data_IF_107845744123
#
_entry.id   IF_107845744123
#
_cell.length_a   1.000
_cell.length_b   1.000
_cell.length_c   1.000
_cell.angle_alpha   90.00
_cell.angle_beta   90.00
_cell.angle_gamma   90.00
#
_symmetry.space_group_name_H-M   'P 1'
#
loop_
_entity.id
_entity.type
_entity.pdbx_description
1 polymer ?
#
# COMPACT_ATOMS: atom_id res chain seq x y z
N UNK A 1 -13.02 12.93 16.63
CA UNK A 1 -12.71 11.88 16.87
C UNK A 1 -11.71 11.33 17.27
N UNK A 2 -10.77 10.98 16.37
CA UNK A 2 -9.56 10.15 16.38
C UNK A 2 -8.78 10.85 17.77
N UNK A 3 -8.81 12.65 18.22
CA UNK A 3 -7.96 13.10 19.16
C UNK A 3 -7.75 12.41 20.08
N UNK A 4 -8.85 12.03 20.92
CA UNK A 4 -8.81 10.86 22.12
C UNK A 4 -7.72 9.85 22.29
N UNK A 5 -7.91 8.73 20.94
CA UNK A 5 -7.53 7.60 20.76
C UNK A 5 -5.63 7.92 19.90
N UNK A 6 -5.76 8.91 19.27
CA UNK A 6 -4.58 8.84 19.41
C UNK A 6 -3.31 10.12 20.27
N UNK A 7 -4.38 10.11 21.35
CA UNK A 7 -3.32 10.70 22.40
C UNK A 7 -1.58 9.97 22.37
N UNK A 8 -0.48 10.74 22.55
CA UNK A 8 0.63 10.27 22.03
C UNK A 8 1.09 10.16 20.97
N UNK A 9 0.20 10.35 19.79
CA UNK A 9 0.73 10.01 18.55
C UNK A 9 0.83 11.44 17.87
N UNK A 10 1.84 11.47 16.80
CA UNK A 10 1.55 12.45 15.80
C UNK A 10 1.37 12.01 14.62
N UNK A 11 0.68 12.62 13.35
CA UNK A 11 0.26 12.25 12.21
C UNK A 11 0.24 13.04 10.95
N UNK A 12 0.23 12.46 9.95
CA UNK A 12 -0.52 13.09 8.58
C UNK A 12 -0.85 12.89 7.74
N UNK A 13 -2.13 13.31 7.13
CA UNK A 13 -2.54 12.68 6.06
C UNK A 13 -2.83 13.64 4.72
N UNK A 14 -3.22 12.76 4.23
CA UNK A 14 -3.16 13.10 2.56
C UNK A 14 -4.65 12.75 1.86
N UNK A 15 -5.37 13.49 1.86
CA UNK A 15 -6.62 13.67 1.01
C UNK A 15 -6.54 13.06 -0.16
N UNK A 16 -7.53 12.27 -0.25
CA UNK A 16 -7.70 11.90 -1.92
C UNK A 16 -8.55 13.32 -2.46
N UNK A 17 -8.12 13.60 -3.90
CA UNK A 17 -8.29 14.25 -4.92
C UNK A 17 -10.13 14.33 -5.18
N UNK A 18 -10.36 12.56 -5.63
CA UNK A 18 -11.19 12.49 -5.98
C UNK A 18 -11.99 11.64 -4.98
N UNK A 19 -12.53 12.45 -3.95
CA UNK A 19 -13.33 11.41 -2.74
C UNK A 19 -14.55 11.06 -2.79
N UNK A 20 -15.39 10.10 -2.51
CA UNK A 20 -16.53 9.73 -2.67
C UNK A 20 -17.52 10.33 -1.29
N UNK A 21 -16.15 10.62 -0.17
CA UNK A 21 -16.84 11.67 0.61
C UNK A 21 -17.37 13.02 0.21
N UNK A 22 -16.83 13.49 -0.34
CA UNK A 22 -17.16 14.51 -0.76
C UNK A 22 -18.11 14.78 -1.60
N UNK A 23 -18.58 13.71 -2.49
CA UNK A 23 -19.45 13.34 -3.42
C UNK A 23 -20.68 12.97 -3.37
N UNK A 24 -20.74 12.44 -1.98
CA UNK A 24 -22.15 11.86 -0.95
C UNK A 24 -22.10 13.21 -0.06
N UNK A 25 -21.33 14.13 0.49
CA UNK A 25 -21.88 15.31 1.15
C UNK A 25 -22.33 16.21 0.05
N UNK A 26 -21.46 16.66 -0.87
CA UNK A 26 -22.60 17.65 -2.05
C UNK A 26 -23.68 17.07 -2.21
N UNK A 27 -23.98 16.09 -2.56
CA UNK A 27 -25.52 15.27 -2.88
C UNK A 27 -26.58 15.63 -1.99
N UNK A 28 -25.90 15.43 -0.50
CA UNK A 28 -26.89 15.85 0.30
C UNK A 28 -27.18 17.32 0.77
N UNK A 29 -26.16 18.10 0.22
CA UNK A 29 -25.94 19.20 0.96
C UNK A 29 -25.10 19.38 1.66
N UNK A 30 -24.45 18.70 2.65
CA UNK A 30 -23.66 18.17 3.55
C UNK A 30 -22.27 18.67 3.09
N UNK A 31 -21.43 19.82 3.74
CA UNK A 31 -20.12 19.66 3.51
C UNK A 31 -19.58 18.32 4.41
N UNK A 32 -19.18 17.77 3.58
CA UNK A 32 -18.27 16.30 4.24
C UNK A 32 -16.73 16.39 3.57
N UNK A 33 -15.50 16.15 4.98
CA UNK A 33 -14.65 15.87 4.59
C UNK A 33 -13.86 14.78 3.98
N UNK A 34 -12.66 15.04 2.53
CA UNK A 34 -12.42 13.95 1.86
C UNK A 34 -12.46 13.21 2.61
N UNK A 35 -12.25 11.45 2.18
CA UNK A 35 -11.52 10.13 2.70
C UNK A 35 -10.05 10.09 2.31
N UNK A 36 -9.05 9.29 2.81
CA UNK A 36 -7.63 10.16 2.76
C UNK A 36 -6.93 8.30 2.68
N UNK A 37 -5.82 8.77 2.84
CA UNK A 37 -4.61 8.54 3.83
C UNK A 37 -3.87 8.99 5.25
N UNK A 38 -3.61 8.01 5.74
CA UNK A 38 -2.72 8.72 6.80
C UNK A 38 -1.79 7.66 7.73
N UNK A 39 -0.85 8.75 8.40
CA UNK A 39 0.60 7.86 9.07
C UNK A 39 0.44 8.35 10.32
N UNK A 40 0.01 7.50 11.05
CA UNK A 40 0.65 7.88 12.89
C UNK A 40 1.91 7.22 13.62
N UNK A 41 2.26 7.92 14.26
CA UNK A 41 3.64 7.26 14.99
C UNK A 41 3.93 7.92 15.95
N UNK A 42 3.87 6.87 17.22
CA UNK A 42 3.97 7.70 18.52
C UNK A 42 5.47 8.87 18.90
N UNK A 43 5.18 10.17 19.54
CA UNK A 43 5.89 11.09 19.28
C UNK A 43 6.69 10.64 20.18
N UNK A 44 6.76 10.48 21.14
CA UNK A 44 7.87 10.00 22.16
C UNK A 44 8.99 9.19 21.58
N UNK A 45 8.61 8.16 20.60
CA UNK A 45 9.66 7.36 20.38
C UNK A 45 10.08 7.42 18.67
N UNK A 46 9.52 8.41 17.93
CA UNK A 46 10.00 8.71 16.64
C UNK A 46 10.45 10.01 16.72
N UNK A 47 11.08 11.21 15.75
CA UNK A 47 10.75 12.25 15.39
C UNK A 47 10.96 12.28 14.03
N UNK A 48 9.85 13.22 13.21
CA UNK A 48 9.78 13.31 11.98
C UNK A 48 11.37 14.21 11.72
N UNK A 49 11.90 13.65 9.90
CA UNK A 49 12.97 14.08 9.97
C UNK A 49 12.43 15.05 8.21
N UNK A 50 11.53 14.59 7.30
CA UNK A 50 10.96 14.50 6.57
C UNK A 50 9.17 14.30 6.40
N UNK A 51 8.45 14.93 5.27
CA UNK A 51 7.19 14.35 5.06
C UNK A 51 6.96 14.94 3.79
N UNK A 52 6.02 14.18 3.40
CA UNK A 52 5.32 14.36 1.48
C UNK A 52 4.25 13.45 1.82
N UNK A 53 3.54 14.11 1.24
CA UNK A 53 2.02 13.98 0.65
C UNK A 53 1.92 13.79 -1.04
N UNK A 54 1.29 12.85 -1.37
CA UNK A 54 1.11 13.18 -3.08
C UNK A 54 -0.53 12.84 -3.21
N UNK A 55 -0.86 13.19 -4.44
CA UNK A 55 -2.27 13.09 -4.80
C UNK A 55 -3.07 14.84 -4.35
N UNK A 56 -2.63 15.76 -3.63
CA UNK A 56 -3.08 16.97 -3.00
C UNK A 56 -2.91 17.91 -4.03
N UNK A 57 -1.58 18.15 -4.83
CA UNK A 57 -1.90 19.01 -5.70
C UNK A 57 -2.05 18.82 -7.32
N UNK A 58 -2.61 20.24 -8.08
CA UNK A 58 -3.07 19.43 -9.06
C UNK A 58 -2.02 19.46 -10.16
N UNK A 59 -0.75 20.16 -9.68
CA UNK A 59 0.32 20.60 -10.65
C UNK A 59 0.89 18.31 -10.73
N UNK A 60 0.47 17.93 -9.64
CA UNK A 60 1.13 16.20 -9.76
C UNK A 60 0.41 15.99 -11.22
N UNK A 61 1.53 14.87 -11.71
CA UNK A 61 1.51 13.63 -12.84
C UNK A 61 0.84 12.70 -12.88
N UNK A 62 0.52 12.25 -11.62
CA UNK A 62 -0.44 11.32 -11.44
C UNK A 62 -1.05 11.08 -9.89
N UNK A 63 -2.84 11.06 -10.13
CA UNK A 63 -3.72 11.20 -9.15
C UNK A 63 -3.62 9.90 -8.40
N UNK A 64 -2.72 9.64 -6.97
CA UNK A 64 -2.17 8.49 -6.34
C UNK A 64 -2.47 9.52 -5.22
N UNK A 65 -3.53 9.26 -4.02
CA UNK A 65 -3.05 9.94 -2.21
C UNK A 65 -2.03 8.61 -1.72
N UNK A 66 -1.01 8.97 -1.21
CA UNK A 66 0.23 9.13 -0.60
C UNK A 66 0.42 9.60 0.31
N UNK A 67 1.38 9.27 1.74
CA UNK A 67 1.76 9.45 2.41
C UNK A 67 3.22 9.44 2.97
N UNK A 68 4.22 9.86 2.57
CA UNK A 68 5.58 9.58 3.55
C UNK A 68 5.90 10.24 4.39
N UNK A 69 6.56 9.18 5.39
CA UNK A 69 7.29 10.00 6.29
C UNK A 69 8.54 9.55 6.35
N UNK A 70 9.71 9.98 6.81
CA UNK A 70 10.77 9.79 7.27
C UNK A 70 10.98 9.82 8.48
N UNK A 71 11.23 9.14 9.51
CA UNK A 71 11.16 8.93 10.96
C UNK A 71 12.40 8.54 11.53
N UNK A 72 13.05 9.34 12.60
CA UNK A 72 14.80 8.92 13.19
C UNK A 72 14.01 8.65 14.81
N UNK A 73 14.45 7.18 14.89
CA UNK A 73 13.93 6.52 16.50
C UNK A 73 14.57 7.93 17.66
N UNK A 74 14.19 7.65 18.66
CA UNK A 74 14.07 8.79 19.87
C UNK A 74 15.61 7.93 20.41
N UNK A 75 15.30 7.02 20.68
CA UNK A 75 16.10 5.97 21.37
C UNK A 75 16.76 4.90 20.83
N UNK A 76 17.78 5.40 20.76
CA UNK A 76 18.73 4.18 19.89
C UNK A 76 18.96 2.37 20.71
N UNK A 77 17.95 1.79 20.11
CA UNK A 77 18.61 0.33 20.67
C UNK A 77 20.10 -0.40 20.54
N UNK A 78 20.28 -1.34 20.51
CA UNK A 78 21.60 -2.14 20.00
C UNK A 78 21.66 -2.12 18.22
N UNK A 79 20.58 -1.51 17.85
CA UNK A 79 20.94 -1.50 15.93
C UNK A 79 21.30 -0.01 15.96
N UNK A 80 22.05 -0.07 14.39
CA UNK A 80 22.88 0.39 13.91
C UNK A 80 21.88 1.59 12.81
N UNK A 81 20.60 1.27 12.59
CA UNK A 81 19.61 1.60 11.43
C UNK A 81 18.41 2.23 12.43
N UNK A 82 18.61 3.45 12.98
CA UNK A 82 17.54 4.69 13.73
C UNK A 82 16.67 5.35 13.17
N UNK A 83 16.81 5.20 11.81
CA UNK A 83 16.08 5.80 10.43
C UNK A 83 15.40 5.24 9.81
N UNK A 84 13.98 5.13 9.57
CA UNK A 84 13.37 4.65 8.19
C UNK A 84 12.69 5.38 7.66
N UNK A 85 11.54 4.75 6.11
CA UNK A 85 10.85 5.15 6.27
C UNK A 85 9.70 4.54 5.67
N UNK A 86 8.55 5.36 5.87
CA UNK A 86 6.46 4.75 6.06
C UNK A 86 6.25 5.76 5.46
N UNK A 87 5.85 4.68 4.17
CA UNK A 87 4.66 4.76 2.88
C UNK A 87 3.43 4.69 3.11
N UNK A 88 2.28 5.31 3.26
CA UNK A 88 0.97 4.89 3.02
C UNK A 88 0.20 5.12 1.61
N UNK A 89 -0.60 4.22 1.02
CA UNK A 89 -1.11 4.58 -0.31
C UNK A 89 -1.88 3.65 -0.13
N UNK A 90 -2.95 4.46 -0.97
CA UNK A 90 -4.33 3.61 -1.82
C UNK A 90 -4.72 4.06 -2.74
N UNK A 91 -4.54 2.56 -3.82
CA UNK A 91 -4.96 3.04 -5.43
C UNK A 91 -6.10 2.91 -5.92
N UNK A 92 -6.08 2.60 -7.08
CA UNK A 92 -7.56 2.80 -7.92
C UNK A 92 -7.95 1.46 -7.63
N UNK A 93 -9.82 1.81 -7.33
CA UNK A 93 -10.30 0.78 -7.08
C UNK A 93 -11.11 0.03 -7.86
N UNK A 94 -11.04 0.19 -9.14
CA UNK A 94 -11.88 0.12 -10.03
C UNK A 94 -11.39 -1.47 -10.64
N UNK A 95 -12.00 -2.78 -10.40
CA UNK A 95 -11.56 -3.78 -10.41
C UNK A 95 -12.11 -4.45 -11.56
N UNK A 96 -11.02 -3.70 -12.85
CA UNK A 96 -10.86 -4.07 -14.64
C UNK A 96 -9.62 -3.91 -14.73
N UNK A 97 -9.23 -4.93 -15.61
CA UNK A 97 -8.76 -3.74 -16.82
C UNK A 97 -8.16 -2.56 -16.57
N UNK A 98 -8.80 -1.22 -17.10
CA UNK A 98 -8.10 -0.17 -16.81
C UNK A 98 -7.36 0.50 -15.54
N UNK A 99 -8.59 -0.11 -14.29
CA UNK A 99 -7.86 -0.09 -12.86
C UNK A 99 -6.91 -0.46 -12.73
N UNK A 100 -6.30 -1.69 -13.25
CA UNK A 100 -5.09 -2.07 -12.94
C UNK A 100 -3.98 -1.28 -13.86
N UNK A 101 -4.40 -1.24 -15.09
CA UNK A 101 -3.05 -0.43 -15.55
C UNK A 101 -3.17 1.16 -14.57
N UNK A 102 -4.28 1.50 -14.46
CA UNK A 102 -4.09 2.92 -13.11
C UNK A 102 -3.03 2.26 -11.84
N UNK A 103 -3.29 1.10 -11.63
CA UNK A 103 -2.90 1.01 -10.17
C UNK A 103 -1.54 1.08 -10.43
N UNK A 104 -0.98 0.11 -11.71
CA UNK A 104 0.29 -0.06 -11.69
C UNK A 104 0.81 1.61 -12.50
N UNK A 105 0.50 2.52 -12.81
CA UNK A 105 1.14 3.45 -13.03
C UNK A 105 1.45 4.18 -11.88
N UNK A 106 0.33 3.80 -11.42
CA UNK A 106 0.13 4.82 -9.47
C UNK A 106 1.12 4.15 -8.78
N UNK A 107 1.29 2.73 -8.55
CA UNK A 107 2.77 2.19 -8.13
C UNK A 107 4.03 2.55 -8.34
N UNK A 108 4.36 2.82 -10.09
CA UNK A 108 5.48 2.82 -10.63
C UNK A 108 6.12 4.15 -10.08
N UNK A 109 4.87 4.96 -10.08
CA UNK A 109 5.31 5.97 -10.28
C UNK A 109 6.09 6.59 -7.97
N UNK A 110 5.28 6.37 -7.47
CA UNK A 110 5.61 6.21 -6.04
C UNK A 110 6.70 5.24 -5.71
N UNK A 111 7.17 4.47 -6.64
CA UNK A 111 8.37 3.87 -6.49
C UNK A 111 9.39 4.69 -6.80
N UNK A 112 9.27 5.28 -8.20
CA UNK A 112 10.13 5.82 -8.53
C UNK A 112 10.59 7.13 -7.64
N UNK A 113 9.74 7.80 -6.85
CA UNK A 113 9.66 8.72 -6.38
C UNK A 113 10.51 8.41 -4.62
N UNK A 114 9.59 7.36 -4.53
CA UNK A 114 10.48 6.53 -3.17
C UNK A 114 11.82 6.38 -3.45
N UNK A 115 12.39 5.85 -4.39
CA UNK A 115 14.06 5.15 -4.60
C UNK A 115 14.93 6.72 -4.94
N UNK A 116 13.92 7.83 -5.56
CA UNK A 116 14.72 9.14 -5.41
C UNK A 116 15.40 9.52 -4.18
N UNK A 117 14.07 9.80 -3.40
CA UNK A 117 14.21 9.67 -1.86
C UNK A 117 15.04 9.32 -1.20
N UNK A 118 15.13 8.10 -1.16
CA UNK A 118 15.88 6.96 -0.49
C UNK A 118 17.43 7.32 -0.27
N UNK A 119 17.43 7.19 -1.97
CA UNK A 119 19.09 7.68 -2.85
C UNK A 119 19.65 8.83 -1.94
N UNK A 120 18.91 9.42 -1.82
CA UNK A 120 19.52 11.18 -1.47
C UNK A 120 19.91 10.90 -0.06
N UNK A 121 18.61 10.82 0.76
CA UNK A 121 19.15 10.06 2.34
C UNK A 121 20.06 9.66 2.42
N UNK A 122 20.26 8.17 1.71
CA UNK A 122 21.74 7.13 1.93
C UNK A 122 22.56 7.91 1.58
N UNK A 123 23.06 8.97 0.60
CA UNK A 123 24.24 9.11 0.39
C UNK A 123 24.74 10.54 1.19
N UNK A 124 23.22 11.15 2.02
CA UNK A 124 23.83 12.18 2.62
C UNK A 124 24.04 11.67 4.00
N UNK A 125 23.43 10.34 4.78
CA UNK A 125 23.78 9.92 6.06
C UNK A 125 25.01 9.00 6.17
N UNK A 126 25.41 8.72 4.82
CA UNK A 126 26.31 7.34 4.38
C UNK A 126 25.97 5.93 5.06
N UNK A 127 24.55 6.01 5.60
CA UNK A 127 23.59 4.83 5.72
C UNK A 127 22.61 4.12 5.17
N UNK A 128 22.48 2.78 5.05
CA UNK A 128 20.96 2.38 4.66
C UNK A 128 19.46 3.00 5.44
N UNK A 129 18.36 3.23 4.86
CA UNK A 129 17.56 3.73 5.21
C UNK A 129 16.48 2.65 4.80
N UNK A 130 15.23 1.99 5.56
CA UNK A 130 14.89 0.50 4.77
C UNK A 130 13.04 1.70 4.87
N UNK A 131 12.57 1.20 3.78
CA UNK A 131 11.20 1.49 3.72
C UNK A 131 10.26 0.44 3.77
N UNK A 132 9.42 0.63 4.63
CA UNK A 132 8.04 0.14 4.90
C UNK A 132 6.80 0.59 4.36
N UNK A 133 5.89 -0.14 3.62
CA UNK A 133 4.78 0.20 3.06
C UNK A 133 3.62 -0.42 3.55
N UNK A 134 2.87 0.50 4.05
CA UNK A 134 0.99 -0.33 4.40
C UNK A 134 0.56 0.39 3.46
N UNK A 135 -0.55 -0.16 2.76
CA UNK A 135 -1.59 -0.08 1.87
C UNK A 135 -2.96 -0.78 1.50
N UNK A 136 -3.37 -0.64 0.86
CA UNK A 136 -4.72 -0.61 0.09
C UNK A 136 -4.26 -0.65 -1.25
N UNK A 137 -3.64 -2.02 -2.02
CA UNK A 137 -3.29 -1.73 -3.20
C UNK A 137 -4.51 -1.80 -4.29
N UNK A 138 -5.48 -2.38 -3.76
CA UNK A 138 -6.73 -2.27 -4.43
C UNK A 138 -6.70 -3.79 -5.78
N UNK A 139 -5.39 -4.67 -5.68
CA UNK A 139 -4.77 -5.74 -6.81
C UNK A 139 -4.77 -6.92 -6.11
N UNK A 140 -5.00 -7.94 -6.22
CA UNK A 140 -4.69 -9.46 -5.83
C UNK A 140 -3.72 -9.73 -5.86
N UNK A 141 -3.15 -11.01 -5.34
CA UNK A 141 -1.81 -11.54 -5.65
C UNK A 141 -1.86 -12.73 -7.11
N UNK A 142 -3.35 -13.05 -7.19
CA UNK A 142 -3.36 -13.88 -8.38
C UNK A 142 -4.80 -13.04 -9.30
N UNK A 143 -4.90 -14.13 -9.94
CA UNK A 143 -6.32 -13.43 -11.20
C UNK A 143 -7.10 -13.68 -10.95
N UNK A 144 -8.43 -12.98 -9.95
CA UNK A 144 -9.59 -13.37 -9.69
C UNK A 144 -10.69 -12.49 -10.23
N UNK A 145 -10.62 -12.05 -11.10
CA UNK A 145 -11.29 -11.33 -12.03
C UNK A 145 -11.65 -10.97 -13.75
N UNK A 146 -10.22 -11.99 -14.35
CA UNK A 146 -10.37 -12.19 -15.82
C UNK A 146 -9.13 -11.45 -16.16
N UNK A 147 -8.43 -10.75 -15.50
CA UNK A 147 -6.70 -9.80 -15.70
C UNK A 147 -5.82 -9.82 -14.73
N UNK A 148 -4.68 -9.95 -15.66
CA UNK A 148 -3.65 -10.15 -14.86
C UNK A 148 -3.05 -9.09 -13.70
N UNK A 149 -2.38 -10.10 -12.40
CA UNK A 149 -2.39 -9.47 -10.93
C UNK A 149 -0.82 -8.27 -11.15
N UNK A 150 -0.76 -7.92 -12.41
CA UNK A 150 0.36 -6.26 -12.23
C UNK A 150 0.95 -5.50 -11.55
N UNK A 151 0.38 -5.07 -11.12
CA UNK A 151 0.29 -3.70 -9.49
C UNK A 151 1.37 -4.96 -8.80
N UNK A 152 0.52 -5.97 -7.93
CA UNK A 152 1.18 -6.90 -7.14
C UNK A 152 2.50 -7.50 -7.83
N UNK A 153 2.41 -7.89 -8.72
CA UNK A 153 3.63 -9.18 -9.10
C UNK A 153 4.87 -7.91 -9.84
N UNK A 154 4.71 -6.36 -9.86
CA UNK A 154 4.91 -5.62 -10.12
C UNK A 154 6.86 -5.10 -8.73
N UNK A 155 5.50 -5.18 -7.56
CA UNK A 155 6.19 -5.19 -6.54
C UNK A 155 6.94 -6.27 -5.95
N UNK A 156 6.97 -7.09 -5.63
CA UNK A 156 7.25 -8.81 -5.26
C UNK A 156 8.28 -9.35 -6.07
N UNK A 157 7.59 -9.38 -7.49
CA UNK A 157 8.22 -10.43 -8.07
C UNK A 157 8.65 -10.06 -9.43
N UNK A 158 9.64 -9.66 -10.33
CA UNK A 158 9.86 -9.02 -10.90
C UNK A 158 9.50 -10.07 -11.93
N UNK A 159 10.46 -11.37 -11.97
CA UNK A 159 9.92 -12.63 -13.04
C UNK A 159 8.54 -12.72 -13.10
N UNK A 160 7.76 -12.89 -12.11
CA UNK A 160 6.43 -12.74 -12.16
C UNK A 160 5.96 -12.19 -13.20
N UNK A 161 6.02 -10.58 -12.70
CA UNK A 161 5.50 -9.59 -13.54
C UNK A 161 5.89 -9.35 -15.17
N UNK A 162 7.35 -9.48 -15.35
CA UNK A 162 7.55 -9.97 -16.74
C UNK A 162 6.87 -10.96 -17.62
N UNK A 163 6.95 -12.12 -16.80
CA UNK A 163 6.01 -13.36 -17.47
C UNK A 163 4.57 -13.15 -17.69
N UNK A 164 3.93 -12.11 -16.86
CA UNK A 164 2.39 -11.96 -17.13
C UNK A 164 2.46 -10.80 -17.91
N UNK A 165 3.44 -9.92 -18.12
CA UNK A 165 3.29 -9.09 -18.92
C UNK A 165 3.11 -9.04 -20.58
N UNK A 166 4.17 -10.09 -20.70
CA UNK A 166 4.64 -11.03 -22.05
C UNK A 166 3.11 -11.97 -22.10
N UNK A 167 2.89 -12.75 -21.52
CA UNK A 167 1.71 -13.43 -21.77
C UNK A 167 0.39 -12.83 -22.20
N UNK A 168 0.47 -11.22 -21.13
CA UNK A 168 -0.92 -10.57 -22.32
C UNK A 168 -0.50 -9.93 -23.24
N UNK A 169 0.51 -9.53 -23.92
CA UNK A 169 1.43 -8.53 -24.46
C UNK A 169 0.74 -9.74 -26.04
N UNK A 170 1.09 -10.92 -26.01
CA UNK A 170 1.10 -11.52 -27.15
C UNK A 170 -0.74 -12.14 -27.21
N UNK A 171 -1.22 -12.37 -26.30
CA UNK A 171 -2.64 -12.65 -26.29
C UNK A 171 -3.82 -11.46 -26.63
N UNK A 172 -2.95 -10.51 -26.01
CA UNK A 172 -4.00 -9.03 -26.46
C UNK A 172 -3.00 -8.35 -27.46
N UNK A 173 -2.69 -8.40 -28.76
CA UNK A 173 -1.67 -7.93 -29.62
C UNK A 173 -2.09 -6.30 -29.86
N UNK A 174 -3.14 -6.35 -29.90
CA UNK A 174 -4.08 -4.92 -29.97
C UNK A 174 -4.47 -3.94 -28.47
N UNK A 175 -4.90 -4.77 -27.40
CA UNK A 175 -5.45 -3.88 -26.08
C UNK A 175 -3.95 -3.66 -25.44
N UNK A 176 -2.84 -4.11 -25.91
CA UNK A 176 -1.24 -4.61 -25.10
C UNK A 176 -0.74 -3.04 -25.17
N UNK A 177 -1.32 -1.81 -26.23
CA UNK A 177 -1.08 -0.29 -26.21
C UNK A 177 -1.51 -0.14 -25.25
N UNK A 178 -2.24 -0.31 -24.28
CA UNK A 178 -2.94 0.46 -23.38
C UNK A 178 -1.55 0.46 -21.97
N UNK A 179 -0.52 -0.53 -22.13
CA UNK A 179 0.35 -1.06 -21.17
C UNK A 179 1.76 0.08 -21.19
N UNK A 180 1.68 1.47 -21.79
CA UNK A 180 3.23 1.96 -21.97
C UNK A 180 3.95 1.67 -20.39
N UNK A 181 4.34 0.95 -20.12
CA UNK A 181 5.56 1.05 -19.03
C UNK A 181 6.79 1.52 -19.46
N UNK A 182 7.94 2.35 -19.77
CA UNK A 182 9.39 1.99 -19.28
C UNK A 182 9.73 1.19 -18.34
N UNK A 183 9.69 0.11 -19.45
CA UNK A 183 10.47 -1.40 -19.15
C UNK A 183 12.03 -1.21 -18.16
N UNK A 184 13.34 0.01 -18.44
CA UNK A 184 14.33 0.45 -18.42
C UNK A 184 14.13 0.89 -16.91
N UNK A 185 13.40 1.74 -16.83
CA UNK A 185 13.04 2.51 -15.42
C UNK A 185 12.29 1.83 -14.61
N UNK A 186 11.25 1.02 -14.69
CA UNK A 186 11.09 -0.21 -13.76
C UNK A 186 12.02 -1.21 -13.55
N UNK A 187 12.75 -1.70 -14.19
CA UNK A 187 13.87 -2.31 -13.81
C UNK A 187 14.67 -2.06 -13.27
N UNK A 188 15.28 -0.67 -13.42
CA UNK A 188 16.19 0.14 -12.56
C UNK A 188 15.58 0.17 -10.83
N UNK A 189 14.36 0.77 -10.60
CA UNK A 189 13.77 0.64 -9.88
C UNK A 189 13.42 -0.47 -9.01
N UNK A 190 12.88 -1.31 -9.70
CA UNK A 190 12.56 -2.66 -8.80
C UNK A 190 13.90 -3.47 -8.42
N UNK A 191 15.15 -2.76 -8.88
CA UNK A 191 16.71 -3.97 -8.47
C UNK A 191 17.18 -2.69 -6.93
N UNK A 192 16.32 -1.91 -7.09
CA UNK A 192 17.28 -0.78 -6.16
C UNK A 192 16.29 -1.44 -4.91
N UNK A 193 14.97 -1.08 -5.03
CA UNK A 193 13.93 -1.42 -3.82
C UNK A 193 13.31 -2.70 -3.51
N UNK A 194 13.11 -3.70 -4.40
CA UNK A 194 13.04 -5.11 -4.11
C UNK A 194 12.20 -5.12 -2.83
N UNK A 195 10.69 -5.18 -3.03
CA UNK A 195 10.17 -4.94 -1.40
C UNK A 195 9.41 -6.36 -1.17
N UNK A 196 9.17 -6.89 -0.08
CA UNK A 196 9.28 -8.34 0.21
C UNK A 196 7.55 -8.02 0.77
N UNK A 197 6.64 -8.92 1.09
CA UNK A 197 5.06 -8.53 2.02
C UNK A 197 5.64 -9.59 3.12
N UNK A 198 5.13 -9.14 4.35
CA UNK A 198 5.64 -9.17 5.48
C UNK A 198 4.62 -10.66 5.84
N UNK A 199 3.67 -10.62 5.54
CA UNK A 199 2.21 -11.87 5.62
C UNK A 199 2.82 -13.52 4.71
N UNK A 200 3.27 -13.08 3.51
CA UNK A 200 3.83 -13.78 2.69
C UNK A 200 5.46 -14.46 2.95
N UNK A 201 6.22 -13.27 3.65
CA UNK A 201 7.35 -13.90 4.09
C UNK A 201 7.49 -14.37 5.35
N UNK A 202 6.55 -14.36 6.52
CA UNK A 202 6.68 -14.89 7.31
C UNK A 202 5.85 -16.14 7.22
N UNK A 203 4.43 -16.25 6.49
CA UNK A 203 3.65 -17.64 6.56
C UNK A 203 3.67 -18.13 5.12
N UNK A 204 4.84 -17.98 4.43
CA UNK A 204 4.84 -18.30 2.97
C UNK A 204 4.13 -18.45 1.73
N UNK A 205 2.42 -17.48 2.57
CA UNK A 205 1.61 -17.16 1.00
C UNK A 205 1.13 -16.37 1.71
N UNK A 206 0.15 -15.46 1.18
CA UNK A 206 -0.54 -14.13 0.99
C UNK A 206 -1.77 -14.79 2.22
N UNK A 207 -2.16 -14.26 3.06
CA UNK A 207 -3.49 -14.22 3.77
C UNK A 207 -4.39 -14.98 2.43
N UNK A 208 -5.58 -15.65 2.79
CA UNK A 208 -6.96 -15.67 1.92
C UNK A 208 -8.29 -14.79 1.08
N UNK A 209 -7.68 -13.87 2.98
CA UNK A 209 -8.60 -12.49 2.77
C UNK A 209 -7.96 -11.39 3.55
N UNK A 210 -8.24 -10.17 3.23
CA UNK A 210 -8.24 -8.89 3.79
C UNK A 210 -9.31 -8.39 3.66
N UNK A 211 -10.17 -8.18 3.02
CA UNK A 211 -11.33 -8.09 2.55
C UNK A 211 -12.55 -9.19 2.72
N UNK A 212 -13.99 -8.74 3.10
CA UNK A 212 -14.86 -9.47 2.94
C UNK A 212 -16.23 -9.47 3.04
N UNK A 213 -16.96 -9.26 1.89
CA UNK A 213 -18.22 -8.03 2.01
C UNK A 213 -19.19 -9.29 1.08
N UNK A 214 -20.45 -8.72 1.86
CA UNK A 214 -21.63 -8.95 1.39
C UNK A 214 -22.01 -7.88 -0.01
N UNK A 215 -22.31 -8.64 -1.24
CA UNK A 215 -22.99 -8.55 -2.31
C UNK A 215 -24.49 -8.57 -2.67
N UNK A 216 -25.11 -7.67 -3.99
CA UNK A 216 -26.20 -8.66 -4.38
C UNK A 216 -26.00 -9.91 -5.00
N UNK A 217 -24.32 -9.99 -5.38
CA UNK A 217 -24.77 -11.42 -5.96
C UNK A 217 -23.74 -12.18 -5.41
N UNK A 218 -23.96 -12.28 -4.03
CA UNK A 218 -22.51 -13.16 -2.94
C UNK A 218 -22.13 -12.66 -1.84
N UNK A 219 -20.99 -12.87 -1.77
CA UNK A 219 -19.45 -13.40 -0.51
C UNK A 219 -18.60 -12.51 -1.61
N UNK A 220 -17.96 -11.54 -1.73
CA UNK A 220 -16.36 -10.68 -2.13
C UNK A 220 -15.41 -10.79 -1.42
N UNK A 221 -14.07 -11.73 -1.50
CA UNK A 221 -13.12 -11.71 -0.86
C UNK A 221 -11.93 -11.36 -1.68
N UNK A 222 -11.22 -10.93 -1.03
CA UNK A 222 -9.90 -10.40 -1.72
C UNK A 222 -8.97 -10.42 -0.49
N UNK A 223 -7.39 -10.35 -0.92
CA UNK A 223 -6.58 -10.32 -0.16
C UNK A 223 -6.25 -8.90 -1.30
N UNK A 224 -6.05 -7.75 -0.52
CA UNK A 224 -5.76 -6.04 -1.19
C UNK A 224 -5.25 -5.44 -0.58
N UNK A 225 -4.88 -5.66 0.87
CA UNK A 225 -4.44 -5.20 1.83
C UNK A 225 -2.89 -5.47 2.16
N UNK A 226 -1.77 -4.73 2.19
CA UNK A 226 -0.62 -5.56 2.27
C UNK A 226 0.40 -4.94 3.11
N UNK A 227 1.48 -5.34 4.08
CA UNK A 227 1.97 -4.30 4.36
C UNK A 227 3.78 -5.24 3.91
N UNK A 228 4.43 -4.18 2.94
CA UNK A 228 5.41 -4.23 2.73
C UNK A 228 6.86 -3.68 2.79
N UNK A 229 7.85 -4.26 2.85
CA UNK A 229 9.20 -3.97 3.63
C UNK A 229 10.33 -4.34 2.55
N UNK A 230 11.56 -3.75 3.22
CA UNK A 230 13.10 -4.01 2.37
C UNK A 230 13.63 -4.89 3.01
N UNK A 231 13.50 -6.35 3.04
CA UNK A 231 14.03 -7.75 3.71
C UNK A 231 15.39 -7.46 3.66
N UNK A 232 16.16 -7.03 2.48
CA UNK A 232 17.88 -7.05 1.69
C UNK A 232 18.45 -5.89 2.78
N UNK A 233 17.96 -5.16 3.52
CA UNK A 233 18.05 -3.88 3.89
C UNK A 233 18.68 -4.81 5.28
N UNK A 234 18.10 -6.25 5.91
CA UNK A 234 18.84 -6.24 6.73
C UNK A 234 17.21 -6.39 7.80
N UNK A 235 16.04 -6.46 7.47
CA UNK A 235 14.85 -5.88 8.40
C UNK A 235 14.04 -7.04 8.39
N UNK A 236 13.31 -8.02 9.23
CA UNK A 236 13.04 -8.96 9.57
C UNK A 236 11.45 -9.07 10.28
N UNK A 237 11.03 -9.35 9.12
CA UNK A 237 9.35 -9.92 10.10
C UNK A 237 9.08 -10.84 11.22
N UNK A 238 9.16 -10.49 12.01
CA UNK A 238 8.91 -11.33 13.66
C UNK A 238 7.55 -12.23 13.82
N UNK A 239 6.58 -11.55 13.00
CA UNK A 239 5.34 -11.89 13.49
C UNK A 239 4.44 -11.00 13.02
N UNK A 240 3.08 -11.41 12.74
CA UNK A 240 2.01 -10.92 12.23
C UNK A 240 1.04 -10.81 12.77
N UNK A 241 -0.13 -10.29 12.67
CA UNK A 241 -1.37 -10.26 13.35
C UNK A 241 -2.45 -11.30 12.50
N UNK A 242 -2.76 -12.12 12.90
CA UNK A 242 -3.61 -13.68 12.17
C UNK A 242 -5.01 -12.54 11.83
N UNK A 243 -5.38 -12.71 11.02
CA UNK A 243 -6.79 -12.54 10.28
C UNK A 243 -7.74 -13.47 10.50
N UNK A 244 -8.83 -12.94 11.34
CA UNK A 244 -10.29 -14.14 11.22
C UNK A 244 -10.15 -14.91 10.45
N UNK A 245 -10.35 -16.01 11.39
CA UNK A 245 -11.03 -17.07 10.62
C UNK A 245 -12.63 -17.05 10.01
N UNK A 246 -12.97 -17.85 8.62
CA UNK A 246 -14.02 -17.67 8.32
C UNK A 246 -14.92 -18.09 8.92
N UNK A 247 -15.16 -18.78 9.83
CA UNK A 247 -16.05 -19.49 11.07
C UNK A 247 -16.27 -18.67 12.26
N UNK A 248 -14.90 -17.85 12.61
CA UNK A 248 -15.52 -16.71 13.19
C UNK A 248 -15.92 -15.90 13.18
N UNK A 249 -16.05 -15.39 11.71
CA UNK A 249 -16.73 -13.83 11.42
C UNK A 249 -18.27 -14.32 11.04
N UNK A 250 -19.63 -13.91 11.10
CA UNK A 250 -20.70 -13.84 11.63
C UNK A 250 -20.86 -14.13 10.65
N UNK A 251 -21.35 -15.04 9.62
CA UNK A 251 -21.78 -15.10 8.24
C UNK A 251 -23.43 -14.24 7.73
N UNK A 252 -24.22 -13.85 8.45
CA UNK A 252 -25.32 -12.58 8.32
C UNK A 252 -24.90 -11.33 7.96
N UNK A 253 -24.08 -10.74 8.50
CA UNK A 253 -23.61 -9.40 8.60
C UNK A 253 -22.65 -9.43 7.49
N UNK A 254 -21.45 -10.61 7.63
CA UNK A 254 -19.96 -10.25 7.29
C UNK A 254 -19.58 -8.76 7.51
N UNK A 255 -18.23 -8.13 6.47
CA UNK A 255 -18.10 -7.15 7.16
C UNK A 255 -18.67 -5.89 5.76
N UNK A 256 -19.16 -4.40 6.43
CA UNK A 256 -19.12 -4.20 7.87
C UNK A 256 -20.14 -4.85 8.66
N UNK A 257 -19.89 -5.33 10.06
CA UNK A 257 -21.13 -5.67 10.79
C UNK A 257 -20.59 -4.80 12.12
N UNK A 258 -21.70 -5.75 13.00
CA UNK A 258 -21.50 -4.78 14.40
C UNK A 258 -19.94 -5.26 15.24
N UNK A 259 -19.19 -6.41 15.18
CA UNK A 259 -18.34 -6.94 15.19
C UNK A 259 -17.18 -6.20 14.50
N UNK A 260 -17.26 -5.98 13.49
CA UNK A 260 -16.45 -5.06 12.36
C UNK A 260 -16.89 -4.41 11.54
N UNK A 261 -16.41 -2.98 11.90
CA UNK A 261 -16.35 -1.21 11.58
C UNK A 261 -16.56 -1.03 10.09
N UNK A 262 -15.86 -1.91 9.59
CA UNK A 262 -15.00 -1.95 8.37
C UNK A 262 -15.50 -3.08 7.52
N UNK A 263 -15.21 -2.87 6.57
CA UNK A 263 -15.36 -3.91 4.93
C UNK A 263 -14.09 -4.74 5.06
N UNK A 264 -12.95 -4.40 6.33
CA UNK A 264 -11.53 -4.92 5.87
C UNK A 264 -11.13 -4.57 7.23
N UNK A 265 -10.17 -6.30 7.43
CA UNK A 265 -9.23 -6.73 8.77
C UNK A 265 -8.45 -5.75 8.79
N UNK A 266 -8.16 -4.85 9.86
CA UNK A 266 -7.04 -4.46 10.08
C UNK A 266 -5.61 -5.63 10.24
N UNK A 267 -4.76 -5.06 9.70
CA UNK A 267 -3.07 -6.00 9.22
C UNK A 267 -2.55 -5.28 10.17
N UNK A 268 -1.44 -6.29 10.45
CA UNK A 268 -0.04 -5.70 11.63
C UNK A 268 0.75 -6.68 11.60
N UNK A 269 2.18 -5.91 11.39
CA UNK A 269 3.49 -7.39 11.52
C UNK A 269 4.55 -6.11 12.05
N UNK A 270 5.54 -7.16 13.25
CA UNK A 270 6.33 -6.53 14.02
C UNK A 270 7.67 -6.85 13.07
N UNK A 271 8.50 -5.98 13.19
CA UNK A 271 9.85 -6.24 12.34
C UNK A 271 11.16 -5.73 13.39
N UNK A 272 12.17 -6.36 13.41
CA UNK A 272 13.20 -6.01 13.72
C UNK A 272 14.37 -5.90 12.54
N UNK A 273 15.02 -5.05 13.05
CA UNK A 273 16.25 -3.85 12.68
C UNK A 273 17.04 -2.57 13.34
#
# INVERSE_FOLDING_TARGET
>A
FFKHYLQGYEGIFAPKKSSPCTKIGKEMGKAMLPDGVAIFYKSKSFKTIFSRLYGVSEKEKVDVAAAVVHLRRSQTGHSDMNDLIVVCTHLKSAKDMEGEVQRLKQIQYLASEMLQYQEKVEQEIRKYIPIFIGCDLNAPPKDTKGFPPFTYASIVDDKLFKNLLQTYKEKNSKNAQSINLNMKLYQKTYNKLRFTSAYKSLLGSEPKYTTWKKRKGGEDKHTIDYLFFQHFKGVVVTSVLNIPDERTVNRESLLPGWEYPSDHFAIMASFEF
#
